data_IF_875630739816
#
_entry.id   IF_875630739816
#
_cell.length_a   1.000
_cell.length_b   1.000
_cell.length_c   1.000
_cell.angle_alpha   90.00
_cell.angle_beta   90.00
_cell.angle_gamma   90.00
#
_symmetry.space_group_name_H-M   'P 1'
#
loop_
_entity.id
_entity.type
_entity.pdbx_description
1 polymer ?
#
# COMPACT_ATOMS: atom_id res chain seq x y z
N UNK A 1 15.46 -7.53 15.34
CA UNK A 1 15.89 -6.03 14.40
C UNK A 1 14.15 -5.90 13.82
N UNK A 2 12.97 -6.33 14.50
CA UNK A 2 11.87 -6.12 13.90
C UNK A 2 11.72 -4.52 14.32
N UNK A 3 11.73 -4.00 15.83
CA UNK A 3 11.65 -2.90 16.45
C UNK A 3 11.63 -1.25 15.93
N UNK A 4 11.91 -1.27 14.98
CA UNK A 4 11.80 0.42 13.84
C UNK A 4 10.75 0.10 13.19
N UNK A 5 10.18 -1.26 12.44
CA UNK A 5 8.91 -0.99 11.59
C UNK A 5 8.02 -1.74 12.56
N UNK A 6 7.54 -1.60 13.32
CA UNK A 6 7.02 -2.37 14.00
C UNK A 6 6.38 -1.06 15.09
N UNK A 7 7.39 0.07 15.01
CA UNK A 7 7.44 1.32 15.66
C UNK A 7 6.95 1.92 14.67
N UNK A 8 7.04 2.38 13.64
CA UNK A 8 6.85 2.64 12.45
C UNK A 8 5.36 2.64 12.09
N UNK A 9 4.90 1.29 11.95
CA UNK A 9 3.72 0.56 11.85
C UNK A 9 2.63 1.20 12.75
N UNK A 10 3.15 0.99 14.27
CA UNK A 10 2.10 1.94 15.55
C UNK A 10 2.24 3.44 15.06
N UNK A 11 2.95 4.15 14.64
CA UNK A 11 3.11 5.28 14.30
C UNK A 11 1.94 5.83 13.93
N UNK A 12 2.10 4.91 12.35
CA UNK A 12 1.19 5.40 10.43
C UNK A 12 -0.07 5.00 11.18
N UNK A 13 -0.09 3.83 11.98
CA UNK A 13 -1.66 3.64 12.02
C UNK A 13 -2.20 4.64 12.99
N UNK A 14 -2.04 4.65 14.52
CA UNK A 14 -2.03 5.72 15.24
C UNK A 14 -2.42 7.07 14.52
N UNK A 15 -1.79 7.99 13.79
CA UNK A 15 -1.92 8.58 12.70
C UNK A 15 -3.48 8.77 11.80
N UNK A 16 -3.26 7.52 11.25
CA UNK A 16 -4.83 7.04 10.50
C UNK A 16 -5.94 7.12 11.62
N UNK A 17 -5.65 6.22 12.69
CA UNK A 17 -6.37 6.36 13.31
C UNK A 17 -7.82 7.43 14.22
N UNK A 18 -6.50 8.57 14.18
CA UNK A 18 -6.87 9.47 14.87
C UNK A 18 -7.88 10.83 14.01
N UNK A 19 -6.76 10.23 12.64
CA UNK A 19 -7.65 11.51 11.40
C UNK A 19 -9.18 10.32 11.05
N UNK A 20 -9.30 9.23 11.08
CA UNK A 20 -10.71 8.49 10.59
C UNK A 20 -11.52 9.01 11.98
N UNK A 21 -11.05 9.68 13.56
CA UNK A 21 -11.70 9.87 14.48
C UNK A 21 -11.97 11.36 14.39
N UNK A 22 -11.60 12.05 13.40
CA UNK A 22 -11.88 13.54 13.68
C UNK A 22 -12.93 14.06 12.32
N UNK A 23 -13.17 15.41 12.55
CA UNK A 23 -14.11 16.06 11.38
C UNK A 23 -13.47 15.99 10.10
N UNK A 24 -12.07 16.01 9.63
CA UNK A 24 -11.27 16.21 8.44
C UNK A 24 -11.36 14.61 7.67
N UNK A 25 -11.69 13.58 8.39
CA UNK A 25 -12.31 12.20 7.38
C UNK A 25 -13.10 12.53 6.28
N UNK A 26 -14.36 13.13 6.84
CA UNK A 26 -15.63 13.31 5.56
C UNK A 26 -15.08 14.19 4.89
N UNK A 27 -14.40 15.45 5.29
CA UNK A 27 -13.77 16.43 4.45
C UNK A 27 -12.77 15.73 3.37
N UNK A 28 -11.83 14.85 3.53
CA UNK A 28 -11.31 14.60 3.06
C UNK A 28 -11.85 13.44 1.97
N UNK A 29 -12.73 12.71 2.51
CA UNK A 29 -13.63 11.97 1.86
C UNK A 29 -14.17 12.65 -0.01
N UNK A 30 -14.02 13.77 0.70
CA UNK A 30 -15.11 14.83 -0.89
C UNK A 30 -14.02 15.47 -1.54
N UNK A 31 -12.85 15.52 -1.04
CA UNK A 31 -11.27 16.19 -2.25
C UNK A 31 -11.11 14.77 -3.32
N UNK A 32 -11.49 15.83 -4.56
CA UNK A 32 -10.71 15.62 -6.09
C UNK A 32 -9.22 15.04 -6.02
N UNK A 33 -8.76 15.57 -5.09
CA UNK A 33 -7.17 15.20 -5.10
C UNK A 33 -7.08 13.71 -4.40
N UNK A 34 -7.58 13.52 -3.71
CA UNK A 34 -7.59 12.30 -2.92
C UNK A 34 -8.64 10.90 -3.44
N UNK A 35 -10.15 11.56 -3.75
CA UNK A 35 -10.50 10.55 -4.79
C UNK A 35 -11.61 10.88 -5.61
N UNK A 36 -11.46 10.09 -7.15
CA UNK A 36 -12.08 10.32 -7.56
C UNK A 36 -13.70 9.73 -7.95
N UNK A 37 -14.74 9.76 -8.92
CA UNK A 37 -15.53 9.04 -9.17
C UNK A 37 -15.09 7.33 -9.08
N UNK A 38 -13.84 6.65 -9.94
CA UNK A 38 -14.07 5.29 -10.21
C UNK A 38 -13.33 5.46 -9.00
N UNK A 39 -12.37 5.35 -7.89
CA UNK A 39 -12.22 4.89 -6.57
C UNK A 39 -12.61 4.95 -5.28
N UNK A 40 -13.62 5.95 -5.37
CA UNK A 40 -14.06 6.72 -4.41
C UNK A 40 -15.52 5.67 -3.16
N UNK A 41 -15.00 5.53 -2.01
CA UNK A 41 -15.69 4.59 -1.31
C UNK A 41 -17.19 4.58 -1.70
N UNK A 42 -18.03 5.99 -1.54
CA UNK A 42 -19.19 5.85 -1.44
C UNK A 42 -19.92 5.13 -2.71
N UNK A 43 -18.94 5.09 -3.95
CA UNK A 43 -19.23 4.24 -4.92
C UNK A 43 -19.49 2.78 -5.04
N UNK A 44 -18.61 2.65 -4.15
CA UNK A 44 -18.79 0.99 -3.42
C UNK A 44 -19.84 0.94 -2.55
N UNK A 45 -20.24 1.98 -1.89
CA UNK A 45 -21.58 1.90 -1.29
C UNK A 45 -22.75 1.64 -1.52
N UNK A 46 -22.85 2.57 -2.79
CA UNK A 46 -24.10 2.91 -3.88
C UNK A 46 -23.79 1.18 -4.73
N UNK A 47 -22.67 0.95 -5.06
CA UNK A 47 -22.73 -0.03 -5.47
C UNK A 47 -23.84 -1.36 -5.09
N UNK A 48 -22.87 -1.43 -3.71
CA UNK A 48 -23.75 -2.71 -3.25
C UNK A 48 -25.36 -2.29 -2.69
N UNK A 49 -25.57 -1.36 -2.73
CA UNK A 49 -27.26 -0.70 -2.18
C UNK A 49 -28.05 -1.31 -3.07
N UNK A 50 -27.48 -0.93 -5.00
CA UNK A 50 -27.92 -1.62 -6.11
C UNK A 50 -28.22 -2.69 -6.14
N UNK A 51 -26.71 -3.68 -5.63
CA UNK A 51 -26.45 -5.08 -6.19
C UNK A 51 -28.00 -5.41 -5.21
N UNK A 52 -28.18 -4.83 -3.91
CA UNK A 52 -29.24 -5.40 -2.50
C UNK A 52 -30.69 -5.43 -3.35
N UNK A 53 -30.92 -4.51 -3.87
CA UNK A 53 -32.00 -4.43 -4.72
C UNK A 53 -32.49 -5.16 -6.34
N UNK A 54 -31.44 -6.00 -6.26
CA UNK A 54 -31.28 -6.55 -7.97
C UNK A 54 -31.07 -6.37 -8.89
N UNK A 55 -30.27 -4.71 -8.90
CA UNK A 55 -29.86 -3.55 -10.26
C UNK A 55 -28.94 -3.84 -9.98
N UNK A 56 -28.48 -4.25 -11.62
CA UNK A 56 -26.88 -4.35 -11.88
C UNK A 56 -25.68 -3.22 -11.28
N UNK A 57 -24.78 -3.16 -10.79
CA UNK A 57 -24.20 -2.01 -10.13
C UNK A 57 -23.35 -1.73 -11.29
N UNK A 58 -23.06 -2.23 -12.64
CA UNK A 58 -22.61 -2.24 -13.83
C UNK A 58 -23.52 -1.39 -14.93
N UNK A 59 -24.74 -1.23 -14.75
CA UNK A 59 -25.59 -0.87 -15.81
C UNK A 59 -26.21 0.50 -15.76
N UNK A 60 -25.52 1.39 -14.41
CA UNK A 60 -25.83 2.84 -14.46
C UNK A 60 -23.94 3.56 -14.50
N UNK A 61 -23.08 2.58 -14.99
CA UNK A 61 -21.63 3.54 -14.32
C UNK A 61 -21.42 4.00 -13.44
N UNK A 62 -22.38 2.84 -12.01
CA UNK A 62 -21.79 3.39 -10.79
C UNK A 62 -20.39 3.08 -9.82
N UNK A 63 -20.25 1.50 -10.32
CA UNK A 63 -19.10 0.91 -9.77
C UNK A 63 -18.35 0.19 -11.17
N UNK A 64 -17.06 0.81 -10.68
CA UNK A 64 -16.27 0.25 -11.84
C UNK A 64 -15.15 -0.52 -11.14
N UNK A 65 -15.02 -1.55 -10.06
CA UNK A 65 -14.21 -2.53 -9.59
C UNK A 65 -14.59 -3.22 -10.50
N UNK A 66 -13.93 -4.70 -10.25
CA UNK A 66 -14.08 -6.30 -10.97
C UNK A 66 -15.22 -6.57 -10.49
N UNK A 67 -16.67 -7.50 -10.85
CA UNK A 67 -17.34 -8.48 -10.28
C UNK A 67 -16.97 -8.98 -8.96
N UNK A 68 -16.08 -9.94 -8.93
CA UNK A 68 -15.49 -10.49 -7.45
C UNK A 68 -15.55 -9.70 -6.55
N UNK A 69 -14.81 -8.22 -6.87
CA UNK A 69 -14.85 -7.40 -5.59
C UNK A 69 -15.88 -6.89 -5.21
N UNK A 70 -17.07 -6.67 -5.28
CA UNK A 70 -18.01 -6.20 -4.98
C UNK A 70 -18.82 -7.30 -3.77
N UNK A 71 -18.61 -8.35 -4.26
CA UNK A 71 -18.85 -9.27 -3.34
C UNK A 71 -18.16 -9.47 -2.02
N UNK A 72 -16.55 -9.07 -2.39
CA UNK A 72 -15.92 -9.21 -1.23
C UNK A 72 -16.49 -7.81 -0.34
N UNK A 73 -16.75 -6.57 -0.84
CA UNK A 73 -17.19 -5.84 -0.09
C UNK A 73 -17.97 -5.51 0.59
N UNK A 74 -19.20 -6.24 0.22
CA UNK A 74 -20.45 -7.07 0.71
C UNK A 74 -19.65 -7.17 2.41
N UNK A 75 -18.68 -7.92 1.87
CA UNK A 75 -18.74 -8.47 4.06
C UNK A 75 -18.00 -7.10 4.66
N UNK A 76 -16.92 -6.37 3.80
CA UNK A 76 -15.62 -5.65 4.32
C UNK A 76 -16.33 -4.80 4.78
N UNK A 77 -17.52 -4.11 4.11
CA UNK A 77 -18.11 -2.31 4.35
C UNK A 77 -18.24 -1.94 5.90
N UNK A 78 -18.49 -3.26 6.32
CA UNK A 78 -18.82 -2.58 7.66
C UNK A 78 -17.50 -2.50 8.83
N UNK A 79 -16.36 -2.64 8.42
CA UNK A 79 -15.13 -3.05 8.81
C UNK A 79 -14.14 -2.10 7.94
N UNK A 80 -14.75 -1.18 6.92
CA UNK A 80 -13.90 -0.34 5.81
C UNK A 80 -12.69 0.03 6.29
N UNK A 81 -13.00 1.25 7.93
CA UNK A 81 -11.47 1.95 8.22
C UNK A 81 -10.35 1.04 8.51
N UNK A 82 -10.62 -0.25 9.39
CA UNK A 82 -9.59 -1.34 9.56
C UNK A 82 -9.23 -1.94 8.26
N UNK A 83 -9.87 -2.14 7.46
CA UNK A 83 -9.17 -2.95 6.02
C UNK A 83 -8.71 -1.98 5.46
N UNK A 84 -9.00 -0.47 5.35
CA UNK A 84 -8.25 0.08 4.37
C UNK A 84 -6.42 0.47 5.22
N UNK A 85 -6.66 0.71 6.99
CA UNK A 85 -5.63 0.52 7.62
C UNK A 85 -4.41 -0.69 7.52
N UNK A 86 -5.52 -1.51 7.24
CA UNK A 86 -4.40 -2.94 7.13
C UNK A 86 -3.82 -3.35 6.03
N UNK A 87 -4.52 -2.78 4.89
CA UNK A 87 -4.02 -3.13 3.68
C UNK A 87 -3.30 -1.83 3.62
N UNK A 88 -2.62 -0.75 3.58
CA UNK A 88 -1.52 0.30 3.98
C UNK A 88 -0.79 -0.54 4.52
N UNK A 89 -0.72 -1.00 6.13
CA UNK A 89 0.32 -1.73 6.47
C UNK A 89 0.84 -2.72 5.79
N UNK A 90 -0.46 -3.54 4.79
CA UNK A 90 0.24 -4.71 3.88
C UNK A 90 1.37 -4.27 2.79
N UNK A 91 1.01 -2.97 2.47
CA UNK A 91 1.23 -2.45 1.39
C UNK A 91 3.20 -2.19 1.81
N UNK A 92 2.93 -1.61 2.75
CA UNK A 92 4.52 -1.05 3.65
C UNK A 92 5.28 -2.18 4.32
N UNK A 93 5.00 -3.13 4.85
CA UNK A 93 5.34 -4.64 4.98
C UNK A 93 6.02 -5.33 3.53
N UNK A 94 5.13 -5.40 2.26
CA UNK A 94 5.71 -6.04 1.08
C UNK A 94 6.56 -5.25 0.53
N UNK A 95 6.25 -4.04 0.50
CA UNK A 95 7.58 -3.44 -0.19
C UNK A 95 8.85 -3.86 0.78
N UNK A 96 8.70 -3.40 2.01
CA UNK A 96 9.96 -3.65 2.93
C UNK A 96 10.42 -4.62 2.77
N UNK A 97 9.84 -5.79 2.95
CA UNK A 97 10.21 -7.28 2.50
C UNK A 97 11.03 -7.42 1.46
N UNK A 98 10.32 -6.79 0.20
CA UNK A 98 10.93 -6.93 -1.05
C UNK A 98 12.24 -6.58 -1.88
N UNK A 99 12.29 -5.50 -0.75
CA UNK A 99 13.49 -4.52 -0.75
C UNK A 99 14.71 -5.13 -0.03
N UNK A 100 14.25 -5.77 0.93
CA UNK A 100 15.38 -6.70 1.80
C UNK A 100 15.56 -7.81 0.96
N UNK A 101 14.68 -8.74 0.12
CA UNK A 101 15.13 -9.60 -0.17
C UNK A 101 16.10 -9.14 -1.72
N UNK A 102 15.49 -8.29 -2.63
CA UNK A 102 16.66 -7.30 -3.43
C UNK A 102 17.22 -7.04 -3.20
N UNK A 103 17.93 -6.55 -2.16
CA UNK A 103 19.24 -5.96 -1.56
C UNK A 103 20.48 -7.03 -1.69
N UNK A 104 19.54 -8.45 -0.46
CA UNK A 104 20.01 -9.22 -0.73
C UNK A 104 20.94 -10.08 -1.85
N UNK A 105 19.90 -10.28 -2.69
CA UNK A 105 20.52 -10.87 -4.20
C UNK A 105 21.62 -10.19 -4.92
N UNK A 106 21.42 -8.79 -5.03
CA UNK A 106 22.75 -7.64 -5.59
C UNK A 106 23.61 -8.27 -4.70
N UNK A 107 24.07 -8.05 -3.37
CA UNK A 107 24.79 -7.86 -2.57
C UNK A 107 25.02 -9.64 -2.62
N UNK A 108 24.41 -10.63 -2.83
CA UNK A 108 25.08 -11.88 -3.01
C UNK A 108 26.11 -12.03 -4.63
N UNK A 109 25.33 -11.11 -5.41
CA UNK A 109 25.97 -11.16 -6.91
C UNK A 109 27.28 -10.37 -6.97
N UNK A 110 27.14 -9.07 -5.81
CA UNK A 110 28.31 -8.00 -6.31
C UNK A 110 29.82 -8.96 -5.05
N UNK A 111 29.43 -9.91 -3.99
CA UNK A 111 29.90 -10.58 -3.30
C UNK A 111 31.05 -11.70 -3.78
N UNK A 112 30.36 -12.59 -4.22
CA UNK A 112 30.46 -14.04 -5.34
C UNK A 112 30.30 -13.86 -6.37
N UNK A 113 30.01 -13.38 -7.90
CA UNK A 113 30.12 -13.68 -8.99
C UNK A 113 31.04 -12.32 -9.89
N UNK A 114 32.24 -12.02 -9.11
CA UNK A 114 33.52 -11.47 -9.57
C UNK A 114 32.78 -10.17 -10.12
N UNK A 115 32.34 -9.65 -10.01
CA UNK A 115 31.79 -8.19 -10.79
C UNK A 115 32.09 -7.09 -10.01
N UNK A 116 33.22 -7.14 -8.81
CA UNK A 116 33.51 -6.20 -8.02
C UNK A 116 34.83 -5.16 -8.58
N UNK A 117 35.28 -6.28 -10.21
CA UNK A 117 36.39 -5.76 -11.46
C UNK A 117 36.12 -5.01 -12.21
N UNK A 118 34.77 -5.44 -12.43
CA UNK A 118 33.58 -5.00 -13.90
C UNK A 118 32.87 -3.47 -13.33
N UNK A 119 32.96 -3.02 -12.16
CA UNK A 119 32.50 -1.74 -11.78
C UNK A 119 33.57 -0.36 -12.19
N UNK A 120 32.48 0.91 -12.76
CA UNK A 120 34.13 1.71 -12.96
C UNK A 120 33.53 2.52 -11.65
N UNK A 121 34.77 3.01 -11.75
CA UNK A 121 35.38 3.89 -10.02
C UNK A 121 33.87 4.74 -9.85
N UNK A 122 33.26 5.99 -11.22
CA UNK A 122 31.99 6.30 -10.41
C UNK A 122 30.92 5.53 -9.95
N UNK A 123 31.17 4.17 -10.21
CA UNK A 123 29.83 3.48 -10.03
C UNK A 123 29.96 2.84 -8.42
N UNK A 124 31.09 3.48 -7.81
CA UNK A 124 30.96 2.95 -6.07
C UNK A 124 30.23 3.29 -5.13
N UNK A 125 29.69 4.72 -5.33
CA UNK A 125 28.11 4.44 -5.02
C UNK A 125 26.98 4.07 -4.57
N UNK A 126 27.05 2.90 -5.70
CA UNK A 126 25.86 2.41 -5.63
C UNK A 126 25.98 0.95 -5.83
N UNK A 127 27.29 0.59 -4.85
CA UNK A 127 27.36 -0.32 -4.41
C UNK A 127 26.54 -0.74 -3.13
N UNK A 128 26.09 -1.95 -2.75
CA UNK A 128 25.33 -1.93 -1.32
C UNK A 128 26.15 -2.43 -0.21
N UNK A 129 26.44 -1.25 0.36
CA UNK A 129 26.89 -1.48 1.99
C UNK A 129 25.96 -2.44 2.75
N UNK A 130 26.15 -3.14 3.90
CA UNK A 130 25.90 -4.05 4.84
C UNK A 130 25.07 -3.33 5.86
N UNK A 131 25.28 -1.68 6.06
CA UNK A 131 24.57 -0.55 6.21
C UNK A 131 23.08 0.04 5.72
N UNK A 132 23.26 -0.29 4.08
CA UNK A 132 22.46 0.37 3.33
C UNK A 132 21.19 -1.21 3.11
N UNK A 133 21.50 -2.50 3.03
CA UNK A 133 20.65 -3.38 3.43
C UNK A 133 19.96 -3.27 4.20
N UNK A 134 20.04 -2.81 6.04
CA UNK A 134 19.37 -2.51 6.70
C UNK A 134 18.49 -0.98 6.43
N UNK A 135 18.98 -0.11 6.24
CA UNK A 135 18.08 1.17 6.72
C UNK A 135 17.47 1.43 5.06
N UNK A 136 17.74 0.92 4.12
CA UNK A 136 16.98 1.18 2.71
C UNK A 136 15.55 0.74 2.40
N UNK A 137 15.20 -0.86 3.48
CA UNK A 137 13.89 -1.57 3.53
C UNK A 137 13.15 -0.88 4.41
N UNK A 138 13.61 0.14 5.59
CA UNK A 138 12.82 1.23 6.57
C UNK A 138 12.29 2.27 5.76
N UNK A 139 13.20 2.92 4.96
CA UNK A 139 12.96 4.27 4.50
C UNK A 139 11.65 4.37 3.50
N UNK A 140 12.03 2.96 2.64
CA UNK A 140 10.82 3.08 1.98
C UNK A 140 9.69 2.76 2.28
N UNK A 141 9.81 2.00 3.49
CA UNK A 141 8.11 1.40 4.57
C UNK A 141 7.94 2.77 4.83
N UNK A 142 9.05 3.84 5.56
CA UNK A 142 8.59 5.11 6.21
C UNK A 142 7.93 6.08 5.04
N UNK A 143 8.66 6.19 3.93
CA UNK A 143 8.23 6.85 2.96
C UNK A 143 6.85 6.35 2.20
N UNK A 144 6.58 5.16 2.47
CA UNK A 144 5.23 4.89 1.71
C UNK A 144 4.01 5.60 3.21
N UNK A 145 4.38 4.57 4.63
CA UNK A 145 3.56 4.71 5.12
C UNK A 145 3.25 5.87 6.04
N UNK A 146 4.15 7.05 5.70
CA UNK A 146 4.57 8.97 6.79
C UNK A 146 3.87 9.69 5.20
N UNK A 147 3.84 9.11 3.44
CA UNK A 147 3.10 9.85 2.82
C UNK A 147 1.60 10.62 3.29
N UNK A 148 1.49 12.17 3.35
CA UNK A 148 0.61 12.86 3.48
C UNK A 148 -0.26 12.15 2.32
N UNK A 149 -0.01 11.87 1.03
CA UNK A 149 -0.69 11.52 0.37
C UNK A 149 -1.35 10.19 0.22
N UNK A 150 -0.49 9.31 0.58
CA UNK A 150 -0.92 7.51 1.33
C UNK A 150 -2.09 7.84 2.68
N UNK A 151 -1.89 8.65 3.60
CA UNK A 151 -2.33 8.97 4.45
C UNK A 151 -3.87 9.10 4.20
N UNK A 152 -3.95 10.18 3.40
CA UNK A 152 -5.40 11.24 3.07
C UNK A 152 -6.25 10.02 2.09
N UNK A 153 -5.46 9.70 1.11
CA UNK A 153 -6.14 8.17 0.63
C UNK A 153 -6.88 7.41 1.49
N UNK A 154 -5.87 6.78 1.97
CA UNK A 154 -6.38 5.53 3.27
C UNK A 154 -7.85 6.27 4.34
N UNK A 155 -7.61 7.66 4.57
CA UNK A 155 -8.46 7.96 5.77
C UNK A 155 -9.72 8.40 4.76
N UNK A 156 -9.46 8.94 3.27
CA UNK A 156 -11.04 8.66 2.62
C UNK A 156 -11.50 7.27 1.86
N UNK A 157 -10.95 6.05 2.13
CA UNK A 157 -10.86 5.21 2.14
C UNK A 157 -11.25 4.64 0.63
N UNK A 158 -10.40 5.11 -0.21
CA UNK A 158 -10.44 4.65 -1.81
C UNK A 158 -9.16 3.70 -2.08
N UNK A 159 -10.16 2.93 -2.99
CA UNK A 159 -9.83 1.35 -3.38
C UNK A 159 -8.81 1.42 -3.99
N UNK A 160 -7.91 2.30 -4.08
CA UNK A 160 -6.62 2.34 -4.82
C UNK A 160 -5.39 2.00 -3.56
N UNK A 161 -5.57 2.26 -2.46
CA UNK A 161 -5.62 1.46 -1.12
C UNK A 161 -5.14 -0.36 -1.14
N UNK A 162 -6.27 -1.25 -1.65
CA UNK A 162 -6.25 -2.23 -2.02
C UNK A 162 -5.61 -2.97 -2.79
N UNK A 163 -5.90 -1.86 -4.37
CA UNK A 163 -4.66 -2.18 -5.17
C UNK A 163 -3.68 -2.39 -5.46
N UNK A 164 -2.91 -1.25 -4.13
CA UNK A 164 -1.72 -1.05 -3.58
C UNK A 164 -1.33 -2.11 -3.24
N UNK A 165 -1.82 -2.89 -2.36
CA UNK A 165 -1.66 -4.11 -1.35
C UNK A 165 -1.47 -5.54 -2.63
N UNK A 166 -2.39 -5.65 -3.14
CA UNK A 166 -2.47 -6.42 -3.99
C UNK A 166 -1.31 -6.50 -5.28
N UNK A 167 -0.77 -5.21 -5.57
CA UNK A 167 0.21 -5.21 -6.44
C UNK A 167 1.91 -5.39 -5.70
N UNK A 168 2.10 -5.02 -4.25
CA UNK A 168 2.81 -5.17 -3.60
C UNK A 168 3.29 -6.57 -3.14
N UNK A 169 2.13 -7.02 -2.85
CA UNK A 169 1.94 -8.61 -2.59
C UNK A 169 2.31 -9.89 -3.62
N UNK A 170 1.90 -9.23 -5.04
CA UNK A 170 2.35 -9.63 -6.36
C UNK A 170 3.58 -9.80 -6.66
N UNK A 171 4.47 -8.37 -6.32
CA UNK A 171 5.98 -8.01 -6.31
C UNK A 171 6.80 -8.68 -5.18
N UNK A 172 6.33 -8.72 -4.17
CA UNK A 172 6.96 -9.89 -3.24
C UNK A 172 6.92 -11.54 -3.71
N UNK A 173 5.99 -12.04 -3.63
CA UNK A 173 5.71 -12.77 -3.88
C UNK A 173 6.63 -13.49 -5.30
N UNK A 174 6.80 -12.49 -6.52
CA UNK A 174 7.56 -12.87 -7.45
C UNK A 174 8.90 -12.80 -7.54
N UNK A 175 9.44 -12.37 -6.44
CA UNK A 175 10.82 -12.04 -5.93
C UNK A 175 11.08 -13.23 -5.16
N UNK A 176 10.48 -14.17 -4.48
CA UNK A 176 10.35 -15.24 -4.07
C UNK A 176 10.06 -16.52 -4.34
N UNK A 177 9.61 -16.48 -5.37
CA UNK A 177 9.67 -17.30 -6.67
C UNK A 177 11.04 -17.15 -7.42
#
# INVERSE_FOLDING_TARGET
MAAPLTLLLIVAVTIRAVLFRSSLADLISERVEVVSPLNAWKRVVEGLALLDLGVSPYSGDVFHETPLIIYLFHFLVDYAEIVFVVADGITAVALYLSVQIYNKNVFRKQKYALEADRYPADCLELLRSPKEMFYIPLKVAMFYLLNPFTILSCVAKSTCGLNNAVIALFILCTLKG
#
